data_IF_269162447787
#
_entry.id   IF_269162447787
#
_cell.length_a   1.000
_cell.length_b   1.000
_cell.length_c   1.000
_cell.angle_alpha   90.00
_cell.angle_beta   90.00
_cell.angle_gamma   90.00
#
_symmetry.space_group_name_H-M   'P 1'
#
loop_
_entity.id
_entity.type
_entity.pdbx_description
1 polymer ?
#
# COMPACT_ATOMS: atom_id res chain seq x y z
N UNK A 1 40.80 -11.89 -15.63
CA UNK A 1 39.16 -12.29 -15.39
C UNK A 1 39.13 -10.51 -14.95
N UNK A 2 38.37 -9.74 -15.45
CA UNK A 2 37.43 -8.64 -15.10
C UNK A 2 36.18 -9.31 -14.35
N UNK A 3 36.30 -9.19 -12.91
CA UNK A 3 35.45 -9.82 -12.34
C UNK A 3 33.90 -8.41 -12.57
N UNK A 4 33.32 -9.30 -13.00
CA UNK A 4 31.85 -8.65 -13.71
C UNK A 4 31.38 -8.22 -11.96
N UNK A 5 31.76 -7.60 -11.50
CA UNK A 5 30.64 -6.87 -10.43
C UNK A 5 29.13 -6.87 -10.97
N UNK A 6 27.83 -7.95 -10.77
CA UNK A 6 26.72 -7.82 -11.26
C UNK A 6 26.00 -6.96 -9.93
N UNK A 7 26.26 -5.87 -10.26
CA UNK A 7 25.00 -4.35 -9.48
C UNK A 7 23.48 -5.38 -9.46
N UNK A 8 22.97 -5.74 -8.20
CA UNK A 8 22.00 -6.07 -7.94
C UNK A 8 20.86 -4.58 -7.98
N UNK A 9 20.40 -4.50 -8.39
CA UNK A 9 18.91 -3.81 -8.24
C UNK A 9 18.21 -3.77 -6.94
N UNK A 10 18.47 -2.43 -6.93
CA UNK A 10 17.52 -1.77 -5.25
C UNK A 10 15.93 -1.51 -5.93
N UNK A 11 15.68 -1.40 -6.72
CA UNK A 11 13.90 -1.11 -7.81
C UNK A 11 13.89 -2.30 -8.51
N UNK A 12 12.52 -2.96 -8.50
CA UNK A 12 12.20 -3.71 -9.27
C UNK A 12 11.47 -3.38 -10.44
N UNK A 13 11.57 -3.48 -11.55
CA UNK A 13 10.97 -3.28 -12.84
C UNK A 13 9.52 -3.20 -12.60
N UNK A 14 8.75 -2.16 -12.97
CA UNK A 14 7.32 -1.65 -12.39
C UNK A 14 6.99 -1.77 -11.49
N UNK A 15 7.96 -1.34 -10.72
CA UNK A 15 7.82 -0.56 -9.35
C UNK A 15 7.78 1.28 -9.49
N UNK A 16 6.47 1.68 -9.08
CA UNK A 16 6.01 3.24 -8.79
C UNK A 16 7.50 3.90 -7.79
N UNK A 17 8.26 4.57 -8.36
CA UNK A 17 9.33 5.54 -7.55
C UNK A 17 9.10 6.84 -7.64
N UNK A 18 9.94 7.68 -6.41
CA UNK A 18 9.40 8.90 -7.19
C UNK A 18 11.70 8.98 -7.83
N UNK A 19 11.62 10.08 -9.09
CA UNK A 19 12.81 10.39 -9.86
C UNK A 19 12.99 11.64 -9.78
N UNK A 20 14.51 12.03 -9.16
CA UNK A 20 14.77 13.23 -9.51
C UNK A 20 15.35 13.47 -11.12
N UNK A 21 14.35 14.36 -11.58
CA UNK A 21 14.35 14.88 -13.28
C UNK A 21 15.56 15.85 -13.02
N UNK A 22 16.27 15.15 -14.46
CA UNK A 22 18.14 16.13 -14.29
C UNK A 22 18.63 16.33 -13.10
N UNK A 23 18.50 15.96 -12.05
CA UNK A 23 19.49 15.88 -10.69
C UNK A 23 19.13 17.35 -10.24
N UNK A 24 17.41 18.13 -10.83
CA UNK A 24 17.70 19.62 -10.14
C UNK A 24 17.31 19.78 -9.00
N UNK A 25 17.15 18.62 -8.07
CA UNK A 25 16.54 18.67 -6.49
C UNK A 25 14.97 18.47 -6.37
N UNK A 26 14.30 18.04 -7.86
CA UNK A 26 12.94 18.40 -7.73
C UNK A 26 12.34 16.31 -8.40
N UNK A 27 11.29 15.80 -7.13
CA UNK A 27 11.41 14.45 -7.46
C UNK A 27 9.87 14.13 -8.34
N UNK A 28 9.84 13.40 -9.20
CA UNK A 28 8.32 12.89 -9.76
C UNK A 28 8.30 12.10 -10.05
N UNK A 29 7.02 11.46 -9.89
CA UNK A 29 6.03 10.05 -9.79
C UNK A 29 6.71 9.16 -10.86
N UNK A 30 7.54 8.54 -11.29
CA UNK A 30 8.09 7.81 -11.93
C UNK A 30 7.72 6.10 -11.94
N UNK A 31 8.32 5.64 -12.95
CA UNK A 31 7.69 3.63 -13.04
C UNK A 31 9.47 3.19 -13.77
N UNK A 32 9.65 2.38 -12.63
CA UNK A 32 10.75 1.73 -13.18
C UNK A 32 10.79 0.51 -14.67
N UNK A 33 11.35 1.04 -15.53
CA UNK A 33 11.26 0.34 -16.99
C UNK A 33 11.43 -1.20 -17.08
N UNK A 34 13.21 -0.36 -16.46
CA UNK A 34 14.22 -1.16 -16.52
C UNK A 34 15.53 -1.09 -15.64
N UNK A 35 16.05 -1.88 -15.66
CA UNK A 35 17.56 -2.25 -15.03
C UNK A 35 19.15 -2.15 -15.75
N UNK A 36 19.85 -1.43 -15.77
CA UNK A 36 21.13 -1.82 -16.61
C UNK A 36 22.54 -2.53 -15.27
N UNK A 37 22.29 -3.35 -15.58
CA UNK A 37 23.23 -4.30 -14.62
C UNK A 37 24.76 -3.93 -15.28
N UNK A 38 25.60 -3.84 -16.46
CA UNK A 38 26.60 -3.02 -16.58
C UNK A 38 27.26 -1.61 -15.88
N UNK A 39 25.67 -0.99 -16.11
CA UNK A 39 25.84 0.31 -15.96
C UNK A 39 25.53 0.77 -14.33
N UNK A 40 24.94 0.15 -13.69
CA UNK A 40 24.54 0.15 -11.94
C UNK A 40 23.37 1.58 -12.19
N UNK A 41 22.22 1.46 -13.27
CA UNK A 41 21.36 2.60 -13.94
C UNK A 41 19.88 2.09 -14.13
N UNK A 42 18.98 3.03 -13.91
CA UNK A 42 17.87 2.75 -14.17
C UNK A 42 17.19 3.31 -15.46
N UNK A 43 16.28 2.66 -16.04
CA UNK A 43 15.36 3.60 -16.91
C UNK A 43 13.85 3.43 -16.44
N UNK A 44 13.89 4.40 -16.08
CA UNK A 44 12.20 5.50 -15.39
C UNK A 44 11.50 5.91 -16.41
N UNK A 45 10.03 6.07 -16.38
CA UNK A 45 9.02 6.71 -17.32
C UNK A 45 8.06 7.42 -16.15
N UNK A 46 8.24 8.80 -16.42
CA UNK A 46 7.18 9.54 -15.74
C UNK A 46 5.76 9.86 -16.55
N UNK A 47 4.86 8.75 -16.13
CA UNK A 47 3.21 8.86 -16.30
C UNK A 47 2.49 10.21 -16.66
N UNK A 48 3.43 11.46 -16.56
CA UNK A 48 2.46 12.71 -16.30
C UNK A 48 2.61 13.35 -17.32
N UNK A 49 3.91 13.21 -17.66
CA UNK A 49 4.52 13.85 -19.22
C UNK A 49 4.83 13.39 -20.46
N UNK A 50 4.40 11.46 -20.14
CA UNK A 50 4.96 10.50 -20.76
C UNK A 50 6.14 10.58 -21.50
N UNK A 51 7.17 11.15 -20.94
CA UNK A 51 8.42 11.14 -21.02
C UNK A 51 9.14 9.70 -20.23
N UNK A 52 10.45 9.25 -20.55
CA UNK A 52 11.33 7.92 -20.07
C UNK A 52 12.62 8.84 -20.16
N UNK A 53 13.33 8.31 -19.55
CA UNK A 53 14.90 8.89 -18.70
C UNK A 53 15.86 7.42 -18.52
N UNK A 54 16.61 7.31 -19.35
CA UNK A 54 17.89 6.06 -18.83
C UNK A 54 18.58 6.70 -18.24
N UNK A 55 19.42 6.19 -17.86
CA UNK A 55 20.76 6.58 -17.17
C UNK A 55 20.85 6.87 -15.98
N UNK A 56 19.31 6.75 -14.82
CA UNK A 56 18.94 6.94 -13.51
C UNK A 56 20.05 6.31 -12.62
N UNK A 57 20.63 6.98 -11.74
CA UNK A 57 21.14 6.48 -10.81
C UNK A 57 20.33 6.37 -9.39
N UNK A 58 20.84 4.92 -8.96
CA UNK A 58 19.51 4.61 -7.40
C UNK A 58 19.70 5.81 -6.60
N UNK A 59 20.31 6.55 -6.53
CA UNK A 59 20.89 7.60 -5.74
C UNK A 59 19.40 8.92 -5.99
N UNK A 60 19.17 8.98 -7.17
CA UNK A 60 18.21 9.59 -7.74
C UNK A 60 16.57 9.18 -7.76
N UNK A 61 16.47 7.86 -7.49
CA UNK A 61 15.14 6.93 -6.82
C UNK A 61 14.98 7.29 -5.35
N UNK A 62 13.41 7.41 -4.95
CA UNK A 62 13.53 7.06 -3.72
C UNK A 62 12.11 6.07 -3.66
N UNK A 63 12.08 5.00 -2.92
CA UNK A 63 10.63 3.88 -2.94
C UNK A 63 9.22 5.11 -2.91
N UNK A 64 8.25 5.21 -3.79
CA UNK A 64 6.99 6.06 -3.61
C UNK A 64 6.59 4.80 -2.29
N UNK A 65 6.23 5.33 -1.02
CA UNK A 65 5.59 4.46 0.13
C UNK A 65 4.38 4.11 -0.93
N UNK A 66 4.68 2.93 -1.13
CA UNK A 66 3.53 1.67 -1.58
C UNK A 66 2.60 1.91 -0.50
N UNK A 67 1.03 2.35 -0.78
CA UNK A 67 0.40 2.04 -0.17
C UNK A 67 0.06 1.04 0.01
N UNK A 68 0.64 -0.08 0.78
CA UNK A 68 0.53 -1.37 0.71
C UNK A 68 -0.95 -1.63 0.20
N UNK A 69 -1.53 -2.53 -0.30
CA UNK A 69 -3.01 -2.58 -0.23
C UNK A 69 -3.25 -4.02 0.56
N UNK A 70 -4.26 -3.15 1.32
CA UNK A 70 -3.99 -3.47 2.67
C UNK A 70 -4.93 -4.71 2.64
N UNK A 71 -4.70 -5.87 2.86
CA UNK A 71 -5.74 -7.70 2.52
C UNK A 71 -6.24 -7.57 4.02
N UNK A 72 -7.88 -7.22 3.33
CA UNK A 72 -8.91 -6.89 4.41
C UNK A 72 -8.44 -8.56 5.56
N UNK A 73 -8.49 -7.86 6.78
CA UNK A 73 -8.33 -9.26 8.15
C UNK A 73 -9.61 -9.54 7.97
N UNK A 74 -10.79 -9.20 7.46
CA UNK A 74 -12.25 -8.91 8.17
C UNK A 74 -12.92 -9.44 7.04
N UNK A 75 -13.89 -10.35 6.55
CA UNK A 75 -14.88 -10.49 5.58
C UNK A 75 -15.99 -9.64 5.62
N UNK A 76 -16.32 -8.94 4.32
CA UNK A 76 -17.81 -8.81 4.49
C UNK A 76 -18.72 -9.84 5.00
N UNK A 77 -20.11 -8.95 5.75
CA UNK A 77 -20.94 -9.92 6.55
C UNK A 77 -20.15 -10.65 7.58
N UNK A 78 -19.10 -10.38 8.30
CA UNK A 78 -18.24 -11.34 9.17
C UNK A 78 -19.14 -10.12 10.51
N UNK A 79 -19.51 -11.29 11.44
CA UNK A 79 -20.03 -10.08 12.95
C UNK A 79 -18.72 -10.35 13.44
N UNK A 80 -18.61 -9.07 14.02
CA UNK A 80 -16.98 -8.45 14.99
C UNK A 80 -17.06 -7.70 16.01
N UNK A 81 -16.31 -7.32 16.79
CA UNK A 81 -16.75 -6.36 17.97
C UNK A 81 -16.08 -5.43 17.72
N UNK A 82 -16.74 -4.38 17.64
CA UNK A 82 -15.71 -2.66 16.91
C UNK A 82 -15.72 -1.92 17.96
N UNK A 83 -14.69 -0.96 18.03
CA UNK A 83 -14.65 -0.20 19.30
C UNK A 83 -15.00 1.21 18.97
N UNK A 84 -16.13 1.56 18.96
CA UNK A 84 -17.05 2.61 18.38
C UNK A 84 -16.72 4.23 19.00
N UNK A 85 -15.60 4.47 17.87
CA UNK A 85 -15.20 5.70 18.21
C UNK A 85 -14.22 6.05 18.77
N UNK A 86 -12.90 4.39 18.72
CA UNK A 86 -11.66 4.39 19.84
C UNK A 86 -12.32 4.50 21.13
N UNK A 87 -12.88 4.67 21.71
CA UNK A 87 -13.16 5.08 23.36
C UNK A 87 -12.55 4.00 23.88
N UNK A 88 -12.33 2.79 23.85
CA UNK A 88 -12.30 1.50 24.89
C UNK A 88 -13.66 0.38 24.89
N UNK A 89 -14.86 1.22 24.38
CA UNK A 89 -16.08 -0.08 24.68
C UNK A 89 -15.97 -0.41 23.13
N UNK A 90 -16.40 -1.95 23.31
CA UNK A 90 -16.71 -2.68 21.90
C UNK A 90 -18.18 -3.40 22.02
N UNK A 91 -18.49 -2.99 20.80
CA UNK A 91 -20.17 -3.34 20.58
C UNK A 91 -20.20 -4.26 19.03
N UNK A 92 -20.88 -4.78 19.35
CA UNK A 92 -21.28 -5.93 18.64
C UNK A 92 -21.48 -5.32 16.89
N UNK A 93 -20.77 -5.90 16.12
CA UNK A 93 -21.18 -4.80 14.43
C UNK A 93 -20.92 -6.07 14.02
N UNK A 94 -21.37 -5.80 12.34
CA UNK A 94 -20.92 -6.30 10.95
C UNK A 94 -20.21 -5.23 10.04
N UNK A 95 -19.45 -6.13 9.30
CA UNK A 95 -18.35 -5.83 8.54
C UNK A 95 -19.57 -5.12 7.14
N UNK A 96 -19.86 -4.33 6.67
CA UNK A 96 -20.40 -3.45 5.59
C UNK A 96 -19.45 -3.47 4.45
N UNK A 97 -18.03 -3.27 4.57
CA UNK A 97 -16.85 -2.95 3.45
C UNK A 97 -15.73 -2.85 4.05
N UNK A 98 -14.84 -2.67 3.13
CA UNK A 98 -13.51 -2.49 3.63
C UNK A 98 -12.75 -1.65 2.07
N UNK A 99 -12.38 -0.36 2.87
CA UNK A 99 -11.64 0.85 2.15
C UNK A 99 -10.39 0.06 2.00
N UNK A 100 -9.71 -0.67 0.37
CA UNK A 100 -8.26 -0.96 0.23
C UNK A 100 -7.45 -0.01 0.04
N UNK A 101 -7.80 1.06 -0.08
CA UNK A 101 -6.93 2.24 -0.08
C UNK A 101 -6.50 3.00 1.00
N UNK A 102 -7.99 3.05 1.88
CA UNK A 102 -7.41 3.62 3.22
C UNK A 102 -6.97 2.33 4.27
N UNK A 103 -7.36 1.09 3.90
CA UNK A 103 -7.07 0.24 4.83
C UNK A 103 -7.93 0.13 6.09
N UNK A 104 -9.27 0.83 5.60
CA UNK A 104 -10.34 1.06 6.89
C UNK A 104 -11.66 -0.03 6.36
N UNK A 105 -12.03 0.12 7.29
CA UNK A 105 -13.44 -0.70 7.50
C UNK A 105 -14.70 0.18 7.81
N UNK A 106 -15.95 -0.13 7.11
CA UNK A 106 -16.91 0.21 7.37
C UNK A 106 -17.91 -1.14 7.79
N UNK A 107 -18.40 -0.56 9.57
CA UNK A 107 -19.13 -1.47 9.92
C UNK A 107 -20.60 -1.30 10.66
N UNK A 108 -21.50 -1.73 10.89
CA UNK A 108 -22.75 -1.50 11.12
C UNK A 108 -22.97 -2.42 12.12
N UNK A 109 -23.78 -1.30 13.34
CA UNK A 109 -24.02 -1.49 14.84
C UNK A 109 -25.45 -1.88 14.93
N UNK A 110 -25.98 -3.45 14.79
CA UNK A 110 -27.37 -3.55 14.85
C UNK A 110 -28.05 -3.43 15.64
N UNK A 111 -27.53 -3.26 17.12
CA UNK A 111 -28.45 -2.39 18.33
C UNK A 111 -28.60 -1.06 18.12
N UNK A 112 -28.29 -0.50 17.59
CA UNK A 112 -28.50 0.93 17.40
C UNK A 112 -28.76 1.49 16.01
N UNK A 113 -28.68 0.54 15.23
CA UNK A 113 -29.00 1.12 13.47
C UNK A 113 -27.68 1.84 13.25
N UNK A 114 -27.09 1.96 13.92
CA UNK A 114 -25.81 2.66 13.25
C UNK A 114 -24.99 2.37 12.95
N UNK A 115 -24.05 3.17 11.70
CA UNK A 115 -23.08 2.48 10.43
C UNK A 115 -21.70 3.62 11.12
N UNK A 116 -20.64 3.00 11.08
CA UNK A 116 -19.75 3.47 11.20
C UNK A 116 -18.41 3.45 10.08
N UNK A 117 -17.83 4.39 9.67
CA UNK A 117 -17.14 4.36 8.00
C UNK A 117 -15.48 4.72 9.01
N UNK A 118 -14.68 4.13 8.12
CA UNK A 118 -13.16 4.41 8.65
C UNK A 118 -12.32 4.18 9.90
N UNK A 119 -13.10 2.50 9.97
CA UNK A 119 -12.67 1.66 11.21
C UNK A 119 -11.12 0.77 10.97
N UNK A 120 -10.68 0.92 11.53
CA UNK A 120 -9.18 0.28 12.23
C UNK A 120 -9.60 -0.80 12.21
N UNK A 121 -8.53 -1.86 11.60
CA UNK A 121 -8.59 -3.37 12.00
C UNK A 121 -8.27 -3.48 13.12
N UNK A 122 -7.10 -2.78 13.95
CA UNK A 122 -7.28 -2.30 15.51
C UNK A 122 -8.03 -2.04 16.51
N UNK A 123 -9.07 -1.70 15.72
CA UNK A 123 -10.40 -1.68 16.40
C UNK A 123 -11.43 -2.69 16.24
N UNK A 124 -11.15 -3.62 15.79
CA UNK A 124 -11.57 -4.63 15.18
C UNK A 124 -11.53 -5.98 16.08
N UNK A 125 -12.63 -7.04 16.29
CA UNK A 125 -12.11 -8.19 16.99
C UNK A 125 -13.16 -8.85 16.73
N UNK A 126 -12.53 -10.17 16.22
CA UNK A 126 -13.17 -11.36 15.70
C UNK A 126 -14.12 -12.16 16.98
N UNK A 127 -15.57 -11.98 16.60
CA UNK A 127 -16.18 -12.85 17.57
C UNK A 127 -15.67 -14.54 16.89
N UNK A 128 -15.71 -14.95 17.93
CA UNK A 128 -15.37 -16.66 17.71
C UNK A 128 -16.78 -17.34 17.32
N UNK A 129 -16.80 -17.39 16.08
CA UNK A 129 -17.83 -18.43 15.51
C UNK A 129 -17.75 -19.64 16.35
N UNK A 130 -19.18 -19.97 17.22
CA UNK A 130 -19.61 -20.91 17.82
C UNK A 130 -20.05 -21.64 16.55
N UNK A 131 -18.61 -22.72 16.25
CA UNK A 131 -19.52 -23.10 14.99
C UNK A 131 -20.54 -23.92 15.31
N UNK A 132 -21.74 -24.10 15.51
CA UNK A 132 -23.13 -24.81 15.45
C UNK A 132 -22.43 -26.26 14.83
N UNK A 133 -21.59 -27.45 15.89
CA UNK A 133 -21.96 -28.95 15.28
C UNK A 133 -23.03 -29.09 15.20
#
# INVERSE_FOLDING_TARGET
KKQEESVSPEFDVGQEVEANFGGAGSFYDAVILGFDAEKGTYTVHYPEDDETEEGVLASFLRAKKQEESVSPEFDVGQEVEANFGGAGSFYDAVILGFDAEKGTYTVHYPEDDETEEGVLASFLRAKKQEESV
#
